data_IF_974964290396
#
_entry.id   IF_974964290396
#
_cell.length_a   1.000
_cell.length_b   1.000
_cell.length_c   1.000
_cell.angle_alpha   90.00
_cell.angle_beta   90.00
_cell.angle_gamma   90.00
#
_symmetry.space_group_name_H-M   'P 1'
#
loop_
_entity.id
_entity.type
_entity.pdbx_description
1 polymer ?
#
# COMPACT_ATOMS: atom_id res chain seq x y z
N UNK A 1 -6.84 43.46 -51.68
CA UNK A 1 -7.23 42.16 -51.74
C UNK A 1 -7.48 41.46 -50.72
N UNK A 2 -8.18 40.78 -49.96
CA UNK A 2 -9.07 39.87 -48.91
C UNK A 2 -8.03 38.55 -49.17
N UNK A 3 -7.65 38.29 -48.21
CA UNK A 3 -7.15 36.67 -47.75
C UNK A 3 -7.51 36.42 -46.57
N UNK A 4 -8.32 36.25 -46.23
CA UNK A 4 -8.68 35.29 -44.46
C UNK A 4 -7.76 34.12 -44.77
N UNK A 5 -7.12 33.19 -43.92
CA UNK A 5 -6.46 31.86 -43.77
C UNK A 5 -7.11 32.08 -42.22
N UNK A 6 -8.46 31.46 -41.80
CA UNK A 6 -8.85 30.74 -41.10
C UNK A 6 -8.11 29.61 -40.70
N UNK A 7 -8.50 28.64 -39.39
CA UNK A 7 -8.16 27.62 -39.55
C UNK A 7 -7.32 26.56 -39.00
N UNK A 8 -7.05 26.04 -37.90
CA UNK A 8 -7.70 24.72 -37.34
C UNK A 8 -7.33 24.77 -35.59
N UNK A 9 -8.62 25.08 -34.52
CA UNK A 9 -7.67 24.45 -33.12
C UNK A 9 -7.79 22.91 -33.42
N UNK A 10 -6.80 22.00 -32.60
CA UNK A 10 -6.38 20.96 -32.40
C UNK A 10 -6.35 20.79 -30.85
N UNK A 11 -7.63 20.79 -29.74
CA UNK A 11 -7.20 20.55 -28.82
C UNK A 11 -8.31 18.91 -28.49
N UNK A 12 -7.04 18.17 -28.80
CA UNK A 12 -6.94 16.60 -28.59
C UNK A 12 -5.68 16.94 -27.68
N UNK A 13 -5.68 16.14 -26.52
CA UNK A 13 -5.27 15.43 -26.17
C UNK A 13 -6.35 14.88 -25.01
N UNK A 14 -7.38 14.15 -25.12
CA UNK A 14 -8.13 13.25 -24.29
C UNK A 14 -6.81 12.82 -23.36
N UNK A 15 -6.54 13.30 -22.30
CA UNK A 15 -6.18 13.14 -20.73
C UNK A 15 -7.23 11.99 -20.21
N UNK A 16 -7.71 11.27 -20.73
CA UNK A 16 -8.31 9.93 -20.19
C UNK A 16 -6.91 9.28 -19.43
N UNK A 17 -6.52 9.45 -18.41
CA UNK A 17 -5.97 8.67 -17.92
C UNK A 17 -6.80 7.79 -17.09
N UNK A 18 -7.03 6.54 -18.17
CA UNK A 18 -7.47 5.68 -17.52
C UNK A 18 -6.35 4.95 -16.24
N UNK A 19 -7.13 5.62 -14.98
CA UNK A 19 -6.26 5.09 -13.52
C UNK A 19 -6.18 3.62 -13.64
N UNK A 20 -5.44 2.71 -14.26
CA UNK A 20 -5.66 1.30 -14.35
C UNK A 20 -5.61 1.33 -12.54
N UNK A 21 -6.52 0.59 -12.04
CA UNK A 21 -6.07 0.09 -10.13
C UNK A 21 -5.51 -0.73 -10.57
N UNK A 22 -4.11 -0.42 -9.72
CA UNK A 22 -3.39 -1.80 -9.87
C UNK A 22 -3.81 -2.35 -8.49
N UNK A 23 -4.96 -2.79 -8.66
CA UNK A 23 -5.20 -4.34 -8.08
C UNK A 23 -4.24 -4.88 -7.12
N UNK A 24 -4.19 -5.06 -6.01
CA UNK A 24 -3.00 -5.75 -5.30
C UNK A 24 -3.18 -7.34 -5.86
N UNK A 25 -2.33 -8.19 -6.28
CA UNK A 25 -2.35 -9.21 -6.27
C UNK A 25 -2.91 -10.13 -5.48
N UNK A 26 -3.49 -11.25 -5.53
CA UNK A 26 -4.41 -11.95 -4.56
C UNK A 26 -3.76 -12.86 -3.49
N UNK A 27 -2.55 -13.12 -4.14
CA UNK A 27 -1.68 -14.34 -3.31
C UNK A 27 -0.94 -13.10 -2.41
N UNK A 28 -0.52 -11.85 -2.68
CA UNK A 28 -0.84 -10.56 -1.33
C UNK A 28 -1.55 -10.67 -0.69
N UNK A 29 -2.66 -10.19 -0.96
CA UNK A 29 -3.69 -10.30 0.14
C UNK A 29 -3.77 -11.51 1.14
N UNK A 30 -3.70 -12.68 0.35
CA UNK A 30 -3.69 -13.92 0.97
C UNK A 30 -2.43 -14.45 2.30
N UNK A 31 -1.59 -13.67 1.75
CA UNK A 31 -0.22 -13.17 3.14
C UNK A 31 -0.23 -12.47 4.02
N UNK A 32 -0.73 -11.36 3.50
CA UNK A 32 -1.44 -10.40 4.29
C UNK A 32 -2.54 -11.02 5.67
N UNK A 33 -3.60 -11.34 5.07
CA UNK A 33 -4.36 -11.83 5.84
C UNK A 33 -3.84 -13.06 6.51
N UNK A 34 -3.18 -13.88 6.33
CA UNK A 34 -2.49 -15.22 7.05
C UNK A 34 -1.50 -14.73 8.30
N UNK A 35 -0.68 -13.75 7.89
CA UNK A 35 0.51 -13.19 8.55
C UNK A 35 -0.54 -12.33 10.21
N UNK A 36 -2.10 -11.91 9.74
CA UNK A 36 -2.17 -10.95 11.06
C UNK A 36 -3.63 -12.18 11.83
N UNK A 37 -3.86 -13.03 11.27
CA UNK A 37 -4.73 -14.43 11.27
C UNK A 37 -4.62 -15.04 13.38
N UNK A 38 -3.40 -14.72 13.54
CA UNK A 38 -2.88 -15.42 14.63
C UNK A 38 -3.23 -14.22 15.83
N UNK A 39 -3.21 -12.95 15.22
CA UNK A 39 -3.19 -12.06 16.22
C UNK A 39 -4.98 -11.54 16.21
N UNK A 40 -5.32 -11.62 15.46
CA UNK A 40 -6.97 -11.47 15.47
C UNK A 40 -7.59 -12.41 13.87
N UNK A 41 -8.28 -13.33 14.38
CA UNK A 41 -8.76 -13.82 13.47
C UNK A 41 -9.82 -13.54 12.60
N UNK A 42 -10.43 -12.24 13.12
CA UNK A 42 -11.96 -11.79 12.78
C UNK A 42 -11.55 -10.33 11.89
N UNK A 43 -10.52 -10.24 11.59
CA UNK A 43 -10.19 -9.11 10.33
C UNK A 43 -10.83 -9.61 8.92
N UNK A 44 -11.18 -8.68 8.64
CA UNK A 44 -11.91 -8.66 7.57
C UNK A 44 -11.02 -7.50 6.12
N UNK A 45 -10.97 -8.35 5.40
CA UNK A 45 -9.96 -7.69 4.02
C UNK A 45 -10.51 -6.42 3.34
N UNK A 46 -9.72 -5.56 3.25
CA UNK A 46 -10.67 -3.84 2.92
C UNK A 46 -9.69 -3.56 1.33
N UNK A 47 -10.54 -3.50 0.08
CA UNK A 47 -9.07 -3.45 -0.83
C UNK A 47 -9.52 -1.93 -1.01
N UNK A 48 -10.44 -1.21 0.01
CA UNK A 48 -10.11 0.47 -0.13
C UNK A 48 -9.26 0.52 0.83
N UNK A 49 -8.95 0.31 1.84
CA UNK A 49 -8.23 0.29 3.07
C UNK A 49 -6.79 -0.28 2.49
N UNK A 50 -5.96 -1.23 1.50
CA UNK A 50 -5.46 -1.85 0.59
C UNK A 50 -4.81 -0.60 0.14
N UNK A 51 -5.59 -0.07 -1.01
CA UNK A 51 -5.46 1.55 -1.86
C UNK A 51 -4.87 2.60 -1.03
N UNK A 52 -5.71 2.85 -0.01
CA UNK A 52 -4.88 4.09 1.09
C UNK A 52 -3.43 3.40 1.65
N UNK A 53 -2.95 2.60 1.58
CA UNK A 53 -2.12 2.03 2.78
C UNK A 53 -0.46 2.19 1.04
N UNK A 54 -1.28 1.97 -0.16
CA UNK A 54 -0.36 2.03 -1.28
C UNK A 54 -0.11 3.55 -1.44
N UNK A 55 -1.19 4.19 -1.14
CA UNK A 55 -1.32 5.61 -1.25
C UNK A 55 -0.28 6.30 -0.88
N UNK A 56 -0.65 5.72 1.30
CA UNK A 56 0.25 6.26 1.92
C UNK A 56 1.64 6.08 2.04
N UNK A 57 1.93 5.00 1.44
CA UNK A 57 3.91 4.71 0.79
C UNK A 57 4.33 5.44 -0.13
N UNK A 58 3.06 6.07 -0.87
CA UNK A 58 3.59 6.82 -1.84
C UNK A 58 3.40 8.73 -1.49
N UNK A 59 2.68 8.58 -0.71
CA UNK A 59 2.35 10.39 -0.33
C UNK A 59 2.46 10.05 1.39
N UNK A 60 3.26 10.09 2.18
CA UNK A 60 3.36 10.27 3.50
C UNK A 60 2.60 10.84 4.25
N UNK A 61 1.31 10.54 4.99
CA UNK A 61 0.54 11.08 5.99
C UNK A 61 -0.26 11.72 4.99
N UNK A 62 -1.00 11.37 4.19
CA UNK A 62 -1.99 11.23 3.15
C UNK A 62 -3.74 10.99 3.87
N UNK A 63 -3.38 9.88 4.96
CA UNK A 63 -4.07 9.02 5.44
C UNK A 63 -4.22 8.69 6.75
N UNK A 64 -2.86 9.14 7.32
CA UNK A 64 -2.37 9.05 8.67
C UNK A 64 -1.98 10.41 9.47
N UNK A 65 -2.81 11.43 9.18
CA UNK A 65 -2.90 12.55 9.63
C UNK A 65 -3.17 12.59 10.69
N UNK A 66 -3.30 13.83 11.86
CA UNK A 66 -4.38 14.09 13.42
C UNK A 66 -5.16 13.86 13.17
N UNK A 67 -6.31 12.95 13.51
CA UNK A 67 -7.44 12.76 13.64
C UNK A 67 -8.07 11.63 12.77
N UNK A 68 -6.96 10.88 12.02
CA UNK A 68 -7.20 9.80 11.22
C UNK A 68 -7.61 8.57 11.55
N UNK A 69 -9.10 8.20 11.52
CA UNK A 69 -10.09 6.79 11.93
C UNK A 69 -9.18 5.49 11.85
N UNK A 70 -7.94 5.79 11.22
CA UNK A 70 -7.30 4.35 10.89
C UNK A 70 -6.04 4.31 12.51
N UNK A 71 -5.63 3.17 12.91
CA UNK A 71 -4.42 2.54 13.42
C UNK A 71 -3.85 2.34 12.16
N UNK A 72 -2.88 2.84 11.92
CA UNK A 72 -1.45 2.07 11.02
C UNK A 72 -0.15 1.47 11.51
N UNK A 73 -0.11 0.42 11.36
CA UNK A 73 1.53 0.04 11.02
C UNK A 73 2.15 0.20 9.77
N UNK A 74 3.24 0.48 9.79
CA UNK A 74 4.14 0.80 8.94
C UNK A 74 5.64 0.22 8.58
N UNK A 75 6.11 -0.36 8.03
CA UNK A 75 7.63 -1.05 7.97
C UNK A 75 8.55 -0.57 6.63
N UNK A 76 9.78 -0.49 6.65
CA UNK A 76 10.61 -0.30 5.60
C UNK A 76 11.76 -0.94 6.42
N UNK A 77 11.92 -1.98 4.88
CA UNK A 77 13.15 -2.93 5.18
C UNK A 77 14.19 -3.06 3.65
N UNK A 78 15.57 -2.71 4.18
CA UNK A 78 16.85 -2.73 3.39
C UNK A 78 16.75 -4.33 3.00
N UNK A 79 16.92 -4.18 1.43
CA UNK A 79 17.57 -5.73 1.06
C UNK A 79 18.87 -5.64 -0.02
N UNK A 80 19.65 -6.46 -0.13
CA UNK A 80 21.11 -6.33 -0.93
C UNK A 80 20.32 -6.33 -2.22
N UNK A 81 20.62 -5.82 -3.39
CA UNK A 81 20.40 -5.56 -4.79
C UNK A 81 20.62 -7.25 -5.02
N UNK A 82 22.10 -7.82 -4.25
CA UNK A 82 22.69 -9.30 -4.85
C UNK A 82 21.53 -10.09 -4.20
N UNK A 83 20.94 -9.95 -3.17
CA UNK A 83 20.12 -10.74 -2.73
C UNK A 83 18.87 -11.03 -3.66
N UNK A 84 18.97 -12.17 -4.29
CA UNK A 84 18.05 -13.01 -5.19
C UNK A 84 16.54 -13.26 -4.73
N UNK A 85 16.34 -12.95 -3.29
CA UNK A 85 14.95 -12.82 -2.87
C UNK A 85 13.76 -12.58 -3.88
N UNK A 86 12.99 -13.47 -3.59
CA UNK A 86 11.00 -12.91 -4.47
C UNK A 86 10.69 -11.94 -3.52
N UNK A 87 10.05 -11.33 -4.37
CA UNK A 87 9.02 -10.55 -3.76
C UNK A 87 8.05 -10.87 -2.66
N UNK A 88 7.58 -12.41 -2.39
CA UNK A 88 7.21 -12.64 -1.50
C UNK A 88 8.13 -13.04 -0.18
N UNK A 89 9.26 -13.15 -0.28
CA UNK A 89 10.15 -13.37 0.87
C UNK A 89 10.52 -12.20 1.25
N UNK A 90 10.54 -10.90 0.28
CA UNK A 90 11.07 -9.59 1.05
C UNK A 90 9.88 -9.14 1.84
N UNK A 91 8.40 -9.44 1.15
CA UNK A 91 7.54 -8.74 2.02
C UNK A 91 7.39 -9.55 3.20
N UNK A 92 7.34 -11.39 3.61
CA UNK A 92 7.32 -11.83 4.82
C UNK A 92 8.34 -11.03 5.81
N UNK A 93 9.74 -10.88 4.87
CA UNK A 93 10.64 -10.58 5.80
C UNK A 93 10.49 -9.42 6.63
N UNK A 94 9.91 -8.20 5.74
CA UNK A 94 9.47 -6.61 6.10
C UNK A 94 8.57 -6.90 6.93
N UNK A 95 7.19 -7.57 6.44
CA UNK A 95 5.66 -7.43 7.32
C UNK A 95 5.98 -8.22 9.13
N UNK A 96 7.21 -9.26 9.03
CA UNK A 96 7.96 -10.17 10.32
C UNK A 96 8.69 -8.74 11.09
N UNK A 97 9.32 -7.86 10.70
CA UNK A 97 9.85 -6.59 11.04
C UNK A 97 9.23 -6.46 12.78
N UNK A 98 9.87 -6.70 13.31
CA UNK A 98 9.90 -5.57 15.16
C UNK A 98 8.45 -4.87 15.30
N UNK A 99 8.76 -4.12 14.36
CA UNK A 99 7.45 -2.99 14.23
C UNK A 99 6.22 -3.53 13.89
N UNK A 100 5.96 -4.63 13.14
CA UNK A 100 4.56 -5.14 13.33
C UNK A 100 4.74 -5.86 14.66
N UNK A 101 5.64 -6.19 15.44
CA UNK A 101 5.45 -7.67 16.38
C UNK A 101 5.14 -6.83 17.31
N UNK A 102 5.40 -5.73 18.01
CA UNK A 102 4.93 -4.73 18.98
C UNK A 102 3.43 -4.08 19.09
N UNK A 103 2.50 -4.49 17.93
CA UNK A 103 1.42 -3.79 17.86
C UNK A 103 0.51 -5.12 17.81
N UNK A 104 1.29 -6.37 18.27
CA UNK A 104 0.37 -7.50 17.90
C UNK A 104 -0.71 -7.41 19.06
N UNK A 105 -0.60 -6.26 20.11
CA UNK A 105 -1.42 -5.96 21.26
C UNK A 105 -2.50 -5.13 20.88
N UNK A 106 -2.18 -4.32 19.54
CA UNK A 106 -3.02 -3.65 19.92
C UNK A 106 -4.33 -4.17 18.98
N UNK A 107 -3.95 -4.96 17.64
CA UNK A 107 -4.14 -5.89 16.58
C UNK A 107 -5.61 -6.45 17.64
N UNK A 108 -4.99 -7.51 19.19
CA UNK A 108 -6.13 -8.05 19.51
C UNK A 108 -7.43 -7.18 19.88
N UNK A 109 -6.98 -6.16 20.05
CA UNK A 109 -8.06 -5.17 21.02
C UNK A 109 -9.07 -4.45 20.14
N UNK A 110 -8.93 -4.35 18.70
CA UNK A 110 -9.72 -4.40 17.68
C UNK A 110 -11.29 -5.30 18.08
N UNK A 111 -12.36 -4.70 17.06
CA UNK A 111 -13.82 -5.52 17.59
C UNK A 111 -13.40 -6.44 16.57
N UNK A 112 -14.47 -7.46 17.00
CA UNK A 112 -14.87 -8.59 15.66
C UNK A 112 -15.47 -7.51 14.42
N UNK A 113 -14.83 -8.26 13.70
CA UNK A 113 -15.21 -7.53 12.24
C UNK A 113 -14.36 -6.51 11.65
N UNK A 114 -13.78 -6.00 12.72
CA UNK A 114 -12.78 -4.82 12.31
C UNK A 114 -11.81 -5.17 10.86
N UNK A 115 -12.19 -3.67 10.06
CA UNK A 115 -11.54 -4.22 8.42
C UNK A 115 -10.28 -3.48 8.71
N UNK A 116 -9.21 -4.03 7.48
CA UNK A 116 -8.15 -4.03 7.14
C UNK A 116 -7.45 -4.38 6.02
N UNK A 117 -6.23 -3.56 5.38
CA UNK A 117 -6.29 -3.59 4.14
C UNK A 117 -4.37 -2.93 4.34
N UNK A 118 -3.54 -4.00 3.61
CA UNK A 118 -2.23 -3.38 3.79
C UNK A 118 -1.64 -3.75 1.81
N UNK A 119 -0.46 -2.75 1.85
CA UNK A 119 0.33 -2.35 0.43
C UNK A 119 1.27 -1.85 0.85
N UNK A 120 2.06 -1.99 -0.09
CA UNK A 120 3.69 -1.39 -0.40
C UNK A 120 4.00 -1.61 -1.75
N UNK A 121 5.75 -0.94 -1.78
CA UNK A 121 6.23 -1.01 -2.82
C UNK A 121 7.67 -0.91 -2.60
N UNK A 122 8.31 -1.44 -3.52
CA UNK A 122 9.74 -1.64 -3.86
C UNK A 122 10.22 -0.22 -4.15
N UNK A 123 11.23 0.18 -3.48
CA UNK A 123 11.81 1.42 -4.25
C UNK A 123 13.67 0.95 -3.99
N UNK A 124 14.35 1.75 -4.79
CA UNK A 124 15.48 1.77 -4.97
C UNK A 124 16.48 2.64 -4.11
N UNK A 125 17.54 2.89 -3.44
CA UNK A 125 18.42 3.93 -2.68
C UNK A 125 19.59 3.26 -2.91
N UNK A 126 20.34 3.98 -3.75
CA UNK A 126 22.04 3.46 -3.79
C UNK A 126 22.05 1.76 -4.58
N UNK A 127 22.84 1.39 -3.17
CA UNK A 127 22.95 -0.41 -3.60
C UNK A 127 21.71 -1.12 -3.10
N UNK A 128 20.79 -0.60 -2.35
CA UNK A 128 19.86 -0.98 -1.89
C UNK A 128 18.90 -1.07 -2.20
N UNK A 129 17.96 -1.94 -2.34
CA UNK A 129 16.56 -2.47 -2.37
C UNK A 129 15.61 -1.61 -1.16
N UNK A 130 14.62 -1.42 -0.75
CA UNK A 130 13.74 -0.93 0.11
C UNK A 130 12.77 -1.49 0.01
N UNK A 131 11.61 -2.55 0.69
CA UNK A 131 10.18 -3.11 0.89
C UNK A 131 9.80 -1.81 2.09
N UNK A 132 8.68 -1.34 1.17
CA UNK A 132 8.08 -0.47 2.19
C UNK A 132 6.72 -1.19 2.34
N UNK A 133 6.09 -1.22 3.41
CA UNK A 133 4.88 -1.96 3.58
C UNK A 133 3.70 -1.17 4.78
N UNK A 134 2.78 -0.47 4.28
CA UNK A 134 1.76 0.02 5.60
C UNK A 134 0.90 -0.67 5.06
N UNK A 135 -0.29 -0.90 6.71
CA UNK A 135 -1.28 -1.58 7.01
C UNK A 135 -2.15 -0.05 8.32
N UNK A 136 -3.35 -0.49 7.39
CA UNK A 136 -4.51 0.37 8.21
C UNK A 136 -5.45 -1.04 8.52
N UNK A 137 -5.63 -0.69 10.09
CA UNK A 137 -6.73 -0.97 10.31
C UNK A 137 -7.98 -0.26 10.89
N UNK A 138 -9.70 -0.26 11.04
CA UNK A 138 -10.22 0.39 11.68
C UNK A 138 -11.36 -0.55 11.97
N UNK A 139 -12.24 -0.56 13.05
CA UNK A 139 -13.36 -0.90 13.41
C UNK A 139 -14.86 -0.03 12.83
#
# INVERSE_FOLDING_TARGET
MLFAIAVLSVLLVNAGAQQQECILAEWLQELYTKFFYDSNQNLIWNKHMSQHALEEVEEPGKYSKEGSPYLMLKSKRPFSKTDNLRLDQKVRKTIGSYSFLRHAKDLRRLAEGANFGCNGKETEEGDKEYMHIVCFFRN
#
